data_IF_724670022586
#
_entry.id   IF_724670022586
#
_cell.length_a   1.000
_cell.length_b   1.000
_cell.length_c   1.000
_cell.angle_alpha   90.00
_cell.angle_beta   90.00
_cell.angle_gamma   90.00
#
_symmetry.space_group_name_H-M   'P 1'
#
loop_
_entity.id
_entity.type
_entity.pdbx_description
1 polymer ?
#
# COMPACT_ATOMS: atom_id res chain seq x y z
N UNK A 1 -24.83 11.36 -4.53
CA UNK A 1 -24.33 10.04 -4.76
C UNK A 1 -23.67 9.27 -5.54
N UNK A 2 -23.29 10.38 -6.66
CA UNK A 2 -22.43 9.98 -7.63
C UNK A 2 -21.13 9.42 -7.02
N UNK A 3 -20.39 10.20 -5.91
CA UNK A 3 -19.30 10.17 -5.11
C UNK A 3 -19.09 9.21 -4.48
N UNK A 4 -20.03 8.63 -3.90
CA UNK A 4 -20.25 7.38 -2.65
C UNK A 4 -20.25 6.31 -3.29
N UNK A 5 -21.15 6.44 -5.32
CA UNK A 5 -21.02 4.96 -5.78
C UNK A 5 -19.47 4.50 -6.63
N UNK A 6 -18.47 5.73 -6.70
CA UNK A 6 -17.48 5.71 -7.27
C UNK A 6 -16.08 5.16 -5.72
N UNK A 7 -16.89 5.74 -4.75
CA UNK A 7 -15.86 5.16 -3.68
C UNK A 7 -16.46 3.45 -3.15
N UNK A 8 -17.22 3.07 -3.70
CA UNK A 8 -17.45 1.92 -3.46
C UNK A 8 -17.25 0.90 -4.71
N UNK A 9 -16.93 1.59 -5.93
CA UNK A 9 -16.68 0.73 -6.75
C UNK A 9 -15.28 0.38 -6.69
N UNK A 10 -14.38 1.90 -6.11
CA UNK A 10 -13.00 1.73 -6.03
C UNK A 10 -12.49 0.60 -4.96
N UNK A 11 -12.99 0.64 -3.78
CA UNK A 11 -13.20 -0.62 -2.22
C UNK A 11 -13.59 -1.99 -3.06
N UNK A 12 -14.32 -1.59 -3.98
CA UNK A 12 -14.33 -3.76 -4.84
C UNK A 12 -13.20 -3.54 -5.20
N UNK A 13 -13.09 -3.04 -6.37
CA UNK A 13 -12.12 -3.64 -6.90
C UNK A 13 -10.79 -3.62 -6.27
N UNK A 14 -10.38 -2.59 -5.25
CA UNK A 14 -8.96 -2.91 -4.66
C UNK A 14 -9.15 -4.03 -3.58
N UNK A 15 -10.54 -4.32 -3.14
CA UNK A 15 -10.38 -5.50 -2.47
C UNK A 15 -10.32 -7.06 -3.29
N UNK A 16 -10.72 -7.05 -4.73
CA UNK A 16 -10.65 -7.86 -5.72
C UNK A 16 -9.34 -7.89 -5.63
N UNK A 17 -8.93 -7.12 -6.33
CA UNK A 17 -7.00 -7.27 -6.37
C UNK A 17 -6.18 -7.29 -5.06
N UNK A 18 -6.91 -7.35 -4.13
CA UNK A 18 -6.12 -7.38 -2.94
C UNK A 18 -6.08 -8.92 -2.43
N UNK A 19 -6.97 -9.51 -3.06
CA UNK A 19 -7.05 -11.10 -2.33
C UNK A 19 -6.74 -11.36 -3.90
N UNK A 20 -6.88 -10.98 -4.93
CA UNK A 20 -6.05 -11.85 -5.66
C UNK A 20 -4.52 -11.76 -5.86
N UNK A 21 -4.32 -10.69 -5.51
CA UNK A 21 -2.49 -10.31 -5.66
C UNK A 21 -1.78 -10.44 -4.31
N UNK A 22 -2.70 -10.73 -3.27
CA UNK A 22 -2.19 -10.07 -1.69
C UNK A 22 -1.22 -8.71 -1.50
N UNK A 23 -1.46 -7.80 -2.24
CA UNK A 23 -0.37 -6.24 -2.12
C UNK A 23 -1.38 -6.05 -1.48
N UNK A 24 -2.36 -5.94 -1.03
CA UNK A 24 -3.24 -4.90 0.05
C UNK A 24 -4.09 -4.09 -0.65
N UNK A 25 -4.46 -3.83 -2.29
CA UNK A 25 -4.64 -3.00 -2.50
C UNK A 25 -4.70 -1.16 -3.00
N UNK A 26 -3.52 -0.99 -1.97
CA UNK A 26 -2.91 0.25 -2.29
C UNK A 26 -2.67 0.66 -3.48
N UNK A 27 -1.58 0.41 -4.60
CA UNK A 27 -1.66 0.38 -5.48
C UNK A 27 -2.78 1.05 -6.44
N UNK A 28 -4.07 0.47 -6.28
CA UNK A 28 -5.43 0.64 -7.40
C UNK A 28 -6.29 1.83 -6.33
N UNK A 29 -5.94 1.68 -4.99
CA UNK A 29 -6.64 2.77 -4.20
C UNK A 29 -6.23 4.57 -4.60
N UNK A 30 -5.04 4.47 -4.16
CA UNK A 30 -3.99 5.61 -4.51
C UNK A 30 -4.54 6.19 -5.81
N UNK A 31 -3.89 5.69 -6.84
CA UNK A 31 -4.59 6.55 -8.11
C UNK A 31 -5.37 6.59 -8.61
N UNK A 32 -6.65 5.74 -8.34
CA UNK A 32 -7.95 6.00 -8.65
C UNK A 32 -8.88 7.09 -7.65
N UNK A 33 -7.84 7.39 -6.21
CA UNK A 33 -8.97 8.58 -5.87
C UNK A 33 -7.99 10.00 -6.40
N UNK A 34 -6.87 10.06 -7.16
CA UNK A 34 -6.05 10.69 -7.32
C UNK A 34 -6.67 11.11 -8.48
N UNK A 35 -7.00 10.35 -9.68
CA UNK A 35 -6.74 10.83 -10.56
C UNK A 35 -8.51 10.61 -11.28
N UNK A 36 -9.70 10.00 -10.19
CA UNK A 36 -10.83 9.56 -10.67
C UNK A 36 -11.64 10.51 -9.59
N UNK A 37 -11.44 10.96 -8.51
CA UNK A 37 -11.73 11.76 -7.54
C UNK A 37 -10.90 13.00 -7.31
N UNK A 38 -10.02 13.44 -8.29
CA UNK A 38 -9.05 14.60 -7.99
C UNK A 38 -8.87 15.24 -5.98
N UNK A 39 -8.70 13.70 -5.46
CA UNK A 39 -8.14 13.94 -3.83
C UNK A 39 -6.72 14.25 -4.06
N UNK A 40 -6.00 15.55 -3.18
CA UNK A 40 -4.63 15.95 -3.03
C UNK A 40 -3.88 14.44 -2.36
N UNK A 41 -2.66 14.49 -3.39
CA UNK A 41 -1.91 13.12 -2.94
C UNK A 41 -1.60 13.03 -1.04
N UNK A 42 -1.50 13.76 -0.08
CA UNK A 42 -1.78 13.51 1.16
C UNK A 42 -2.71 12.90 1.38
N UNK A 43 -4.02 13.24 1.14
CA UNK A 43 -5.59 12.85 1.31
C UNK A 43 -5.48 11.65 1.01
N UNK A 44 -5.07 10.98 -0.09
CA UNK A 44 -5.42 10.09 -0.95
C UNK A 44 -4.64 8.78 -0.38
N UNK A 45 -3.31 9.10 0.42
CA UNK A 45 -2.54 8.76 0.79
C UNK A 45 -2.83 8.09 1.65
N UNK A 46 -3.67 9.07 2.68
CA UNK A 46 -4.06 8.82 4.15
C UNK A 46 -5.46 7.69 3.82
N UNK A 47 -6.32 8.27 3.24
CA UNK A 47 -7.73 7.74 3.27
C UNK A 47 -7.39 5.99 2.37
N UNK A 48 -6.11 6.15 1.34
CA UNK A 48 -6.09 4.51 1.15
C UNK A 48 -5.37 3.62 2.54
N UNK A 49 -4.59 4.43 3.12
CA UNK A 49 -4.07 3.54 4.01
C UNK A 49 -5.18 2.88 4.89
N UNK A 50 -5.98 4.14 5.69
CA UNK A 50 -7.43 3.53 6.26
C UNK A 50 -8.27 2.37 5.78
N UNK A 51 -8.46 1.81 4.38
CA UNK A 51 -8.93 1.64 3.38
C UNK A 51 -8.54 0.01 3.28
N UNK A 52 -6.66 -0.03 3.33
CA UNK A 52 -5.89 -0.75 3.77
C UNK A 52 -5.86 -1.56 4.95
N UNK A 53 -6.17 -1.25 5.59
CA UNK A 53 -6.22 -1.54 7.15
C UNK A 53 -7.81 -2.28 7.13
N UNK A 54 -8.53 -1.69 6.79
CA UNK A 54 -9.79 -2.45 6.57
C UNK A 54 -9.84 -3.68 6.12
N UNK A 55 -9.48 -3.48 4.66
CA UNK A 55 -9.14 -4.62 3.80
C UNK A 55 -8.65 -5.88 4.18
N UNK A 56 -6.87 -5.63 5.14
CA UNK A 56 -6.53 -6.70 5.61
C UNK A 56 -6.96 -7.04 7.03
N UNK A 57 -7.87 -6.44 7.51
CA UNK A 57 -8.53 -6.86 8.54
C UNK A 57 -9.53 -7.82 8.30
N UNK A 58 -10.19 -7.55 7.26
CA UNK A 58 -11.54 -8.77 6.35
C UNK A 58 -10.96 -10.01 6.15
N UNK A 59 -9.39 -9.59 5.48
CA UNK A 59 -8.85 -10.75 4.26
C UNK A 59 -8.59 -11.39 6.07
N UNK A 60 -7.91 -11.08 7.23
CA UNK A 60 -7.54 -11.51 8.02
C UNK A 60 -8.63 -12.92 8.46
N UNK A 61 -9.44 -12.28 9.16
CA UNK A 61 -10.75 -13.05 9.76
C UNK A 61 -11.08 -13.80 8.65
N UNK A 62 -11.39 -13.37 7.34
CA UNK A 62 -11.90 -14.97 6.32
C UNK A 62 -11.00 -15.67 6.29
N UNK A 63 -9.61 -15.30 5.90
CA UNK A 63 -8.54 -16.61 6.23
C UNK A 63 -8.67 -17.46 7.13
N UNK A 64 -8.51 -16.70 8.52
CA UNK A 64 -8.64 -17.31 9.91
C UNK A 64 -9.73 -18.43 9.48
N UNK A 65 -10.71 -18.09 9.30
CA UNK A 65 -11.95 -18.99 8.98
C UNK A 65 -11.79 -19.95 8.43
N UNK A 66 -11.16 -20.32 7.03
CA UNK A 66 -10.30 -20.92 5.88
C UNK A 66 -9.70 -21.84 7.16
N UNK A 67 -8.69 -21.36 7.90
CA UNK A 67 -7.57 -22.20 8.69
C UNK A 67 -6.47 -22.00 8.03
N UNK A 68 -6.63 -21.02 7.57
CA UNK A 68 -5.18 -20.79 6.77
C UNK A 68 -4.29 -19.71 7.24
N UNK A 69 -4.61 -19.04 8.46
CA UNK A 69 -3.60 -18.50 9.31
C UNK A 69 -2.58 -19.04 10.31
N UNK A 70 -1.47 -18.50 9.50
CA UNK A 70 -0.32 -19.39 10.01
C UNK A 70 0.42 -17.93 11.12
N UNK A 71 -0.44 -17.41 12.23
CA UNK A 71 0.20 -16.93 12.91
C UNK A 71 1.62 -16.52 13.07
N UNK A 72 2.49 -17.54 13.40
CA UNK A 72 3.81 -18.01 13.38
C UNK A 72 4.88 -17.47 12.36
N UNK A 73 4.29 -17.59 10.99
CA UNK A 73 5.00 -16.75 10.14
C UNK A 73 4.78 -15.55 9.74
N UNK A 74 3.64 -15.19 9.98
CA UNK A 74 2.44 -14.36 10.04
C UNK A 74 3.63 -12.91 11.19
N UNK A 75 3.67 -13.50 12.05
CA UNK A 75 4.57 -12.64 12.98
C UNK A 75 5.65 -12.72 12.48
N UNK A 76 6.73 -13.35 12.03
CA UNK A 76 8.08 -13.55 11.93
C UNK A 76 8.17 -12.75 10.28
N UNK A 77 7.54 -12.42 9.72
CA UNK A 77 7.02 -10.73 8.39
C UNK A 77 6.65 -10.04 9.58
N UNK A 78 5.74 -9.99 9.61
CA UNK A 78 4.70 -8.61 10.34
C UNK A 78 5.85 -8.01 11.17
N UNK A 79 6.33 -8.51 12.17
CA UNK A 79 7.12 -7.42 13.43
C UNK A 79 8.77 -6.44 12.63
N UNK A 80 9.24 -7.45 11.45
CA UNK A 80 10.19 -6.71 10.80
C UNK A 80 9.82 -5.69 9.76
N UNK A 81 8.68 -6.29 9.43
CA UNK A 81 7.80 -5.16 8.52
C UNK A 81 7.60 -3.82 9.24
N UNK A 82 6.93 -4.13 10.30
CA UNK A 82 6.42 -2.90 11.28
C UNK A 82 7.53 -1.87 11.92
N UNK A 83 8.38 -2.61 11.90
CA UNK A 83 10.23 -2.28 12.58
C UNK A 83 10.71 -1.62 10.69
N UNK A 84 10.28 -1.74 10.39
CA UNK A 84 10.80 -1.16 8.72
C UNK A 84 10.39 0.33 8.75
N UNK A 85 9.06 0.16 9.12
CA UNK A 85 7.94 1.07 8.27
C UNK A 85 8.51 2.04 9.23
N UNK A 86 8.45 1.79 10.75
CA UNK A 86 8.83 2.94 11.60
C UNK A 86 10.12 3.37 11.42
N UNK A 87 11.02 3.02 11.17
CA UNK A 87 12.61 2.86 11.21
C UNK A 87 12.95 4.05 10.01
N UNK A 88 12.08 3.57 8.51
CA UNK A 88 11.73 4.34 7.74
C UNK A 88 11.36 5.35 7.74
N UNK A 89 10.00 5.62 7.96
CA UNK A 89 9.92 7.01 8.53
C UNK A 89 9.95 7.67 9.16
N UNK A 90 10.73 7.60 10.15
CA UNK A 90 12.10 8.43 11.47
C UNK A 90 12.93 8.21 10.41
N UNK A 91 13.85 7.67 9.84
CA UNK A 91 15.04 7.91 9.34
C UNK A 91 14.50 8.87 8.06
N UNK A 92 13.14 8.95 7.06
CA UNK A 92 13.11 9.72 6.28
C UNK A 92 12.60 10.84 6.98
N UNK A 93 12.65 11.57 8.21
CA UNK A 93 12.07 12.65 8.62
C UNK A 93 13.24 13.49 9.39
N UNK A 94 14.38 12.46 9.32
CA UNK A 94 16.07 13.19 9.70
C UNK A 94 16.69 13.57 8.21
N UNK A 95 16.19 12.98 6.99
CA UNK A 95 17.28 12.93 5.67
C UNK A 95 16.66 14.16 5.26
N UNK A 96 17.27 15.09 4.22
CA UNK A 96 16.81 16.18 3.74
C UNK A 96 16.28 15.70 2.57
N UNK A 97 15.16 16.37 1.84
CA UNK A 97 14.42 15.75 0.36
C UNK A 97 14.56 15.39 -0.21
N UNK A 98 15.79 16.48 -0.87
CA UNK A 98 17.07 16.11 -1.81
C UNK A 98 17.15 15.20 -2.06
N UNK A 99 18.05 14.13 -0.83
CA UNK A 99 18.93 12.98 -1.04
C UNK A 99 18.02 11.62 -0.88
N UNK A 100 16.87 11.73 -0.58
CA UNK A 100 15.60 10.82 -0.62
C UNK A 100 14.90 10.82 -2.45
N UNK A 101 14.93 11.99 -2.78
CA UNK A 101 14.82 12.41 -4.61
C UNK A 101 15.94 11.59 -5.16
N UNK A 102 17.20 11.87 -4.90
CA UNK A 102 18.56 11.41 -5.47
C UNK A 102 18.79 10.03 -5.49
N UNK A 103 17.99 9.37 -4.02
CA UNK A 103 18.34 7.65 -4.03
C UNK A 103 17.15 7.46 -4.70
N UNK A 104 16.24 7.68 -4.70
CA UNK A 104 14.95 7.04 -5.92
C UNK A 104 15.01 7.32 -7.12
N UNK A 105 15.61 8.40 -7.69
CA UNK A 105 16.62 8.59 -9.19
C UNK A 105 17.51 7.21 -9.22
N UNK A 106 18.24 7.28 -8.97
CA UNK A 106 19.48 6.38 -8.64
C UNK A 106 19.07 5.10 -8.88
N UNK A 107 17.94 4.73 -8.22
CA UNK A 107 16.90 3.08 -8.25
C UNK A 107 16.44 2.99 -9.51
N UNK A 108 15.64 4.20 -9.73
CA UNK A 108 14.97 3.97 -11.16
C UNK A 108 15.81 3.96 -12.40
N UNK A 109 17.06 4.55 -12.05
CA UNK A 109 17.96 4.82 -13.18
C UNK A 109 18.81 3.26 -13.41
N UNK A 110 18.72 2.73 -11.70
CA UNK A 110 19.60 1.10 -12.35
C UNK A 110 18.11 0.18 -12.70
N UNK A 111 17.08 0.17 -12.12
CA UNK A 111 16.27 -0.66 -13.14
C UNK A 111 15.81 -0.31 -14.81
N UNK A 112 16.30 0.92 -15.23
CA UNK A 112 16.44 1.07 -16.46
C UNK A 112 17.30 0.63 -17.05
N UNK A 113 18.54 0.35 -16.71
CA UNK A 113 19.69 -0.08 -17.29
C UNK A 113 19.54 -1.78 -17.57
N UNK A 114 18.92 -2.51 -15.92
CA UNK A 114 18.79 -3.33 -16.14
C UNK A 114 17.86 -4.56 -17.02
N UNK A 115 16.68 -3.24 -17.18
CA UNK A 115 15.50 -3.60 -18.07
C UNK A 115 16.38 -3.26 -20.00
N UNK A 116 17.16 -2.77 -19.73
CA UNK A 116 18.16 -2.21 -21.55
C UNK A 116 19.59 -3.38 -21.69
N UNK A 117 19.70 -4.15 -20.21
CA UNK A 117 20.27 -5.32 -20.73
C UNK A 117 19.83 -6.89 -20.80
#
# INVERSE_FOLDING_TARGET
MRRTLQLGAIGTAAGVFSGLFGVGGGIVIVPLLVLWLGYGEREATGTSLAAIVLIATVALVVQALYGNVRAGYGAAIGIPAVGGVLAGTWLQQRIPTRWITLGFAALLVGIALELLL
#
